data_IF_805907083493
#
_entry.id   IF_805907083493
#
_cell.length_a   1.000
_cell.length_b   1.000
_cell.length_c   1.000
_cell.angle_alpha   90.00
_cell.angle_beta   90.00
_cell.angle_gamma   90.00
#
_symmetry.space_group_name_H-M   'P 1'
#
loop_
_entity.id
_entity.type
_entity.pdbx_description
1 polymer ?
#
# COMPACT_ATOMS: atom_id res chain seq x y z
N UNK A 1 -3.37 8.78 4.45
CA UNK A 1 -1.75 8.49 4.33
C UNK A 1 -1.51 6.91 3.88
N UNK A 2 -2.86 6.26 4.51
CA UNK A 2 -2.84 4.76 4.17
C UNK A 2 -2.70 4.64 2.40
N UNK A 3 -3.84 5.33 1.82
CA UNK A 3 -3.84 5.43 0.43
C UNK A 3 -2.88 5.70 -0.40
N UNK A 4 -2.05 7.07 0.56
CA UNK A 4 -1.03 7.23 -0.63
C UNK A 4 -0.44 5.92 -0.33
N UNK A 5 0.38 5.47 0.23
CA UNK A 5 1.09 3.93 0.48
C UNK A 5 0.51 2.90 -0.41
N UNK A 6 -0.48 2.69 -0.29
CA UNK A 6 -1.63 2.06 -1.68
C UNK A 6 -1.39 2.11 -2.91
N UNK A 7 -1.41 3.36 -3.02
CA UNK A 7 -1.16 3.99 -4.48
C UNK A 7 0.61 3.63 -5.14
N UNK A 8 1.35 3.85 -3.72
CA UNK A 8 2.70 3.92 -4.15
C UNK A 8 3.03 1.98 -4.49
N UNK A 9 2.32 1.44 -3.42
CA UNK A 9 2.25 0.00 -3.41
C UNK A 9 2.03 -0.87 -5.17
N UNK A 10 1.01 -0.38 -5.65
CA UNK A 10 -0.18 -0.83 -6.86
C UNK A 10 1.21 -0.47 -7.67
N UNK A 11 1.52 1.05 -7.62
CA UNK A 11 2.37 1.57 -8.87
C UNK A 11 3.25 1.14 -9.33
N UNK A 12 4.24 0.95 -7.82
CA UNK A 12 5.59 0.68 -7.95
C UNK A 12 5.35 -1.56 -7.95
N UNK A 13 4.33 -1.50 -7.88
CA UNK A 13 4.11 -3.67 -7.28
C UNK A 13 4.71 -4.03 -6.44
N UNK A 14 4.89 -2.97 -5.29
CA UNK A 14 5.41 -3.35 -3.93
C UNK A 14 4.44 -3.82 -2.76
N UNK A 15 4.75 -4.88 -2.06
CA UNK A 15 3.63 -5.31 -1.02
C UNK A 15 4.56 -5.88 0.62
N UNK A 16 6.08 -5.46 -0.32
CA UNK A 16 6.94 -5.29 1.61
C UNK A 16 6.66 -4.38 1.98
N UNK A 17 6.73 -4.19 3.76
CA UNK A 17 6.55 -3.03 4.54
C UNK A 17 8.13 -2.28 3.80
N UNK A 18 9.16 -3.15 4.04
CA UNK A 18 10.62 -2.62 4.11
C UNK A 18 10.69 -1.68 2.71
N UNK A 19 10.34 -2.28 1.39
CA UNK A 19 10.50 -1.39 0.43
C UNK A 19 9.28 -0.29 0.31
N UNK A 20 7.69 -0.72 0.89
CA UNK A 20 7.08 0.55 0.90
C UNK A 20 7.12 1.23 1.85
N UNK A 21 7.99 1.28 3.00
CA UNK A 21 8.45 1.95 3.73
C UNK A 21 9.73 3.15 3.05
N UNK A 22 10.52 2.68 2.31
CA UNK A 22 11.30 3.39 1.75
C UNK A 22 10.75 4.32 0.75
N UNK A 23 9.87 3.74 0.00
CA UNK A 23 9.09 4.34 -1.36
C UNK A 23 8.25 5.19 -0.58
N UNK A 24 7.68 5.12 0.11
CA UNK A 24 6.26 6.00 0.79
C UNK A 24 6.64 6.79 1.60
N UNK A 25 7.89 6.91 2.55
CA UNK A 25 7.91 7.72 3.97
C UNK A 25 8.44 9.48 3.47
N UNK A 26 8.63 9.01 2.38
CA UNK A 26 9.17 10.55 2.17
C UNK A 26 8.25 11.39 1.32
N UNK A 27 7.35 10.69 0.76
CA UNK A 27 5.76 10.97 -0.05
C UNK A 27 4.89 11.27 1.03
N UNK A 28 5.01 11.15 2.69
CA UNK A 28 4.33 11.20 3.26
C UNK A 28 3.74 12.69 3.87
N UNK A 29 3.42 13.49 4.46
CA UNK A 29 3.66 14.71 4.99
C UNK A 29 4.68 14.65 5.74
N UNK A 30 5.66 15.60 6.19
CA UNK A 30 6.68 15.64 6.82
C UNK A 30 6.24 16.46 8.63
N UNK A 31 5.44 17.02 8.14
CA UNK A 31 4.82 17.59 9.68
C UNK A 31 3.80 16.33 10.32
N UNK A 32 4.10 15.27 10.31
CA UNK A 32 3.48 14.24 11.24
C UNK A 32 4.15 13.08 11.76
N UNK A 33 4.26 13.07 13.03
CA UNK A 33 5.42 12.51 13.48
C UNK A 33 5.05 10.78 13.06
N UNK A 34 6.40 10.51 13.28
CA UNK A 34 7.04 9.42 12.17
C UNK A 34 6.03 8.05 12.90
N UNK A 35 5.98 7.86 13.87
CA UNK A 35 4.77 6.65 14.51
C UNK A 35 3.10 6.31 14.00
N UNK A 36 2.74 7.24 13.25
CA UNK A 36 1.81 7.58 12.14
C UNK A 36 2.27 7.11 10.72
N UNK A 37 3.12 7.82 9.95
CA UNK A 37 3.68 7.25 9.20
C UNK A 37 3.62 5.41 8.92
N UNK A 38 4.53 5.27 10.12
CA UNK A 38 5.19 3.73 10.35
C UNK A 38 3.57 2.67 10.30
N UNK A 39 2.47 3.56 11.13
CA UNK A 39 1.31 2.68 11.33
C UNK A 39 1.10 2.52 9.62
N UNK A 40 0.48 3.78 8.79
CA UNK A 40 0.14 4.35 7.42
C UNK A 40 0.41 3.08 6.76
N UNK A 41 1.98 2.87 6.88
CA UNK A 41 3.04 1.93 5.90
C UNK A 41 2.49 0.37 6.08
N UNK A 42 2.49 -0.11 6.88
CA UNK A 42 1.86 -1.22 7.82
C UNK A 42 0.56 -1.59 8.01
N UNK A 43 -0.59 -1.07 7.70
CA UNK A 43 -1.51 -1.27 7.10
C UNK A 43 -1.78 -0.95 5.58
N UNK A 44 -0.86 -0.56 5.23
CA UNK A 44 -1.42 -0.73 3.51
C UNK A 44 -0.49 -1.85 3.40
N UNK A 45 0.60 -2.38 3.71
CA UNK A 45 1.71 -3.85 3.47
C UNK A 45 0.01 -4.68 3.57
N UNK A 46 -0.42 -4.95 4.47
CA UNK A 46 -1.30 -5.75 4.62
C UNK A 46 -2.25 -5.61 3.36
N UNK A 47 -3.18 -4.53 3.25
CA UNK A 47 -3.92 -4.32 2.03
C UNK A 47 -3.25 -4.78 0.94
N UNK A 48 -1.96 -4.39 0.48
CA UNK A 48 -1.44 -5.19 -0.54
C UNK A 48 -0.86 -6.67 -0.76
N UNK A 49 -0.89 -7.26 0.55
CA UNK A 49 -0.25 -8.84 0.48
C UNK A 49 -1.65 -9.35 0.35
N UNK A 50 -2.56 -9.15 0.87
CA UNK A 50 -4.08 -9.58 1.01
C UNK A 50 -4.38 -9.52 -0.70
N UNK A 51 -4.42 -8.50 -1.38
CA UNK A 51 -4.36 -8.09 -3.36
C UNK A 51 -3.86 -8.78 -3.80
N UNK A 52 -2.50 -9.24 -3.26
CA UNK A 52 -1.73 -9.98 -4.40
C UNK A 52 -2.40 -11.59 -4.00
N UNK A 53 -2.53 -11.61 -3.16
CA UNK A 53 -3.46 -13.57 -2.91
C UNK A 53 -4.48 -13.47 -3.53
N UNK A 54 -5.55 -12.52 -3.54
CA UNK A 54 -6.64 -12.66 -4.25
C UNK A 54 -6.31 -12.56 -6.03
N UNK A 55 -5.58 -11.74 -6.30
CA UNK A 55 -4.96 -11.64 -7.56
C UNK A 55 -4.51 -13.15 -7.96
N UNK A 56 -3.64 -13.72 -7.24
CA UNK A 56 -3.59 -15.14 -7.76
C UNK A 56 -4.67 -16.22 -7.65
N UNK A 57 -5.83 -15.60 -6.73
CA UNK A 57 -6.64 -16.55 -6.50
C UNK A 57 -7.27 -16.37 -8.10
N UNK A 58 -7.74 -15.74 -8.46
CA UNK A 58 -8.62 -15.03 -9.41
C UNK A 58 -8.00 -13.88 -9.94
N UNK A 59 -7.28 -14.07 -11.18
CA UNK A 59 -7.14 -13.01 -12.03
C UNK A 59 -8.60 -12.72 -12.80
N UNK A 60 -8.84 -11.54 -12.52
CA UNK A 60 -9.63 -10.63 -13.04
C UNK A 60 -10.98 -9.75 -11.98
N UNK A 61 -10.91 -10.08 -11.06
CA UNK A 61 -11.81 -9.40 -10.18
C UNK A 61 -11.47 -8.12 -9.48
N UNK A 62 -10.34 -7.78 -9.61
CA UNK A 62 -9.54 -6.79 -8.65
C UNK A 62 -9.66 -5.76 -9.76
N UNK A 63 -10.10 -5.52 -10.63
CA UNK A 63 -10.10 -4.33 -11.48
C UNK A 63 -11.65 -3.50 -11.04
N UNK A 64 -12.84 -4.31 -10.85
CA UNK A 64 -13.78 -3.82 -10.66
C UNK A 64 -14.11 -3.09 -9.33
N UNK A 65 -13.01 -3.37 -8.60
CA UNK A 65 -13.76 -3.02 -6.85
C UNK A 65 -12.86 -1.48 -6.55
N UNK A 66 -12.01 -1.03 -7.14
CA UNK A 66 -11.34 0.40 -7.07
C UNK A 66 -11.98 1.47 -8.30
N UNK A 67 -12.95 1.30 -8.85
CA UNK A 67 -13.58 1.73 -9.84
C UNK A 67 -14.77 2.28 -9.23
N UNK A 68 -15.94 2.18 -8.18
CA UNK A 68 -16.81 2.58 -7.83
C UNK A 68 -16.83 3.66 -5.81
#
# INVERSE_FOLDING_TARGET
>A
MVNVCIAVGIEENVSSFKTLSLKSYHRLNRNMLSYYRLCAISTATGILHNHRKAEKKNPGQTFHALRT
#
